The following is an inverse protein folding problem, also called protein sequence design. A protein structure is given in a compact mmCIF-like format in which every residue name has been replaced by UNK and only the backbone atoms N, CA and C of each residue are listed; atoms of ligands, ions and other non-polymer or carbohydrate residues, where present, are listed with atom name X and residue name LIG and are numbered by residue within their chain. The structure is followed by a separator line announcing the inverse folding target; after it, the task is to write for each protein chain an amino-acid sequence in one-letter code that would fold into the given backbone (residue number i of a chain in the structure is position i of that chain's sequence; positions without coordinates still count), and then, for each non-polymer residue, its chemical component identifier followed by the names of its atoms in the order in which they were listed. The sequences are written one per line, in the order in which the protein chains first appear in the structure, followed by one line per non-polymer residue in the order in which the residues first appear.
data_IF_937587388677
#
_entry.id   IF_937587388677
#
_cell.length_a   1.000
_cell.length_b   1.000
_cell.length_c   1.000
_cell.angle_alpha   90.00
_cell.angle_beta   90.00
_cell.angle_gamma   90.00
#
_symmetry.space_group_name_H-M   'P 1'
#
loop_
_entity.id
_entity.type
_entity.pdbx_description
1 polymer ?
#
# COMPACT_ATOMS: atom_id res chain seq x y z
N UNK A 1 14.04 -24.36 10.20
CA UNK A 1 12.31 -24.90 9.44
C UNK A 1 11.91 -23.67 8.78
N UNK A 2 11.66 -23.36 7.87
CA UNK A 2 10.63 -22.78 7.07
C UNK A 2 9.50 -22.13 7.11
N UNK A 3 8.82 -21.13 7.51
CA UNK A 3 7.46 -20.61 8.16
C UNK A 3 6.94 -20.60 6.43
N UNK A 4 6.00 -21.68 5.76
CA UNK A 4 5.09 -21.13 4.66
C UNK A 4 4.70 -19.93 4.65
N UNK A 5 4.86 -19.07 3.40
CA UNK A 5 4.14 -17.76 3.21
C UNK A 5 2.68 -17.75 3.77
N UNK A 6 1.91 -18.35 3.69
CA UNK A 6 0.95 -18.65 4.20
C UNK A 6 0.32 -18.42 5.32
N UNK A 7 1.32 -18.68 6.33
CA UNK A 7 1.21 -18.15 7.70
C UNK A 7 1.59 -16.90 8.20
N UNK A 8 3.05 -16.63 7.10
CA UNK A 8 2.93 -15.02 7.32
C UNK A 8 1.94 -14.31 6.73
N UNK A 9 1.25 -14.75 6.09
CA UNK A 9 0.08 -13.92 5.69
C UNK A 9 -0.68 -13.58 6.67
N UNK A 10 -1.32 -15.03 7.38
CA UNK A 10 -2.01 -15.01 8.09
C UNK A 10 -1.99 -14.48 9.54
N UNK A 11 -0.44 -14.63 9.79
CA UNK A 11 0.06 -13.46 10.88
C UNK A 11 -0.46 -11.82 10.92
N UNK A 12 -0.01 -11.32 9.65
CA UNK A 12 -0.29 -10.56 9.37
C UNK A 12 -1.49 -9.20 9.01
N UNK A 13 -2.34 -10.76 8.52
CA UNK A 13 -3.78 -10.04 8.04
C UNK A 13 -4.44 -9.16 8.71
N UNK A 14 -4.73 -8.96 10.33
CA UNK A 14 -4.89 -7.90 11.01
C UNK A 14 -4.53 -6.73 10.93
N UNK A 15 -3.32 -6.74 11.13
CA UNK A 15 -2.24 -5.53 10.94
C UNK A 15 -2.21 -4.84 9.38
N UNK A 16 -2.19 -5.55 8.23
CA UNK A 16 -2.45 -5.34 7.20
C UNK A 16 -3.63 -4.52 6.67
N UNK A 17 -5.16 -5.28 7.08
CA UNK A 17 -6.09 -4.57 7.08
C UNK A 17 -6.02 -3.07 7.59
N UNK A 18 -5.91 -3.46 9.16
CA UNK A 18 -5.74 -2.02 9.21
C UNK A 18 -4.91 -1.02 8.75
N UNK A 19 -3.74 -1.35 7.69
CA UNK A 19 -3.10 -0.35 7.41
C UNK A 19 -3.96 0.10 6.14
N UNK A 20 -4.88 -0.87 4.85
CA UNK A 20 -5.58 -0.46 4.07
C UNK A 20 -6.81 0.22 4.24
N UNK A 21 -7.34 0.43 6.29
CA UNK A 21 -8.26 1.27 6.30
C UNK A 21 -8.09 2.58 6.52
N UNK A 22 -6.64 2.91 6.88
CA UNK A 22 -5.94 3.95 7.22
C UNK A 22 -5.73 4.77 6.21
N UNK A 23 -5.27 3.96 4.68
CA UNK A 23 -5.33 4.48 3.42
C UNK A 23 -6.06 5.11 3.02
N UNK A 24 -7.30 4.12 3.15
CA UNK A 24 -8.45 4.58 2.73
C UNK A 24 -8.91 5.88 3.33
N UNK A 25 -8.89 5.89 4.54
CA UNK A 25 -9.94 6.88 5.43
C UNK A 25 -8.76 8.39 4.55
N UNK A 26 -7.54 8.35 3.95
CA UNK A 26 -6.91 9.23 3.22
C UNK A 26 -7.43 9.40 2.18
N UNK A 27 -7.98 8.59 1.46
CA UNK A 27 -8.12 8.48 -0.09
C UNK A 27 -9.27 9.57 -0.03
N UNK A 28 -10.77 9.10 1.20
CA UNK A 28 -11.79 10.30 1.17
C UNK A 28 -11.14 11.37 2.04
N UNK A 29 -10.30 11.76 3.30
CA UNK A 29 -10.14 13.26 3.06
C UNK A 29 -9.15 14.00 1.93
N UNK A 30 -8.92 13.59 1.30
CA UNK A 30 -8.28 13.94 0.19
C UNK A 30 -9.80 14.63 -1.15
N UNK A 31 -10.73 13.93 -0.56
CA UNK A 31 -11.66 14.80 -1.57
C UNK A 31 -11.67 13.73 -2.77
N UNK A 32 -11.54 12.54 -2.53
CA UNK A 32 -12.04 11.52 -3.81
C UNK A 32 -13.04 10.89 -3.32
N UNK A 33 -14.08 10.86 -4.04
CA UNK A 33 -15.52 10.10 -3.28
C UNK A 33 -14.74 8.66 -3.76
N UNK A 34 -15.65 7.63 -2.83
CA UNK A 34 -15.74 6.27 -3.19
C UNK A 34 -16.45 6.27 -4.50
N UNK A 35 -15.63 6.24 -6.12
CA UNK A 35 -16.47 5.96 -7.03
C UNK A 35 -15.80 4.49 -7.62
N UNK A 36 -16.44 3.79 -8.61
CA UNK A 36 -16.40 2.51 -8.83
C UNK A 36 -15.20 2.32 -9.91
N UNK A 37 -14.36 3.63 -10.24
CA UNK A 37 -13.21 3.48 -10.72
C UNK A 37 -11.71 4.06 -10.24
N UNK A 38 -12.29 3.98 -8.74
CA UNK A 38 -10.87 4.49 -7.67
C UNK A 38 -10.86 2.82 -6.97
N UNK A 39 -9.65 2.16 -7.41
CA UNK A 39 -9.59 0.79 -6.75
C UNK A 39 -8.63 1.09 -5.16
N UNK A 40 -9.42 0.85 -4.17
CA UNK A 40 -9.33 0.66 -2.83
C UNK A 40 -8.31 -0.30 -2.58
N UNK A 41 -7.23 -0.05 -1.41
CA UNK A 41 -6.16 -1.14 -1.43
C UNK A 41 -7.24 -2.23 -0.37
N UNK A 42 -7.08 -3.59 -0.75
CA UNK A 42 -7.45 -4.28 -0.33
C UNK A 42 -6.69 -5.04 0.03
N UNK A 43 -6.43 -6.11 1.36
CA UNK A 43 -5.08 -6.98 1.64
C UNK A 43 -5.25 -8.37 1.05
N UNK A 44 -6.56 -8.94 1.10
CA UNK A 44 -6.36 -10.03 0.17
C UNK A 44 -6.16 -9.59 -1.17
N UNK A 45 -6.26 -8.68 -1.94
CA UNK A 45 -5.78 -8.69 -3.68
C UNK A 45 -4.71 -8.27 -3.44
N UNK A 46 -3.66 -8.29 -2.75
CA UNK A 46 -1.48 -7.93 -2.73
C UNK A 46 -1.80 -9.30 -3.06
N UNK A 47 -0.29 -9.36 -4.33
CA UNK A 47 0.45 -10.47 -4.44
C UNK A 47 1.59 -10.21 -3.39
N UNK A 48 1.45 -11.52 -2.84
CA UNK A 48 2.80 -11.33 -1.66
C UNK A 48 3.93 -12.44 -1.90
N UNK A 49 4.94 -12.20 -1.74
CA UNK A 49 6.17 -13.31 -1.47
C UNK A 49 7.66 -12.70 -0.71
N UNK A 50 7.92 -13.42 -0.34
CA UNK A 50 8.95 -13.40 0.98
C UNK A 50 10.08 -12.97 0.81
N UNK A 51 10.50 -11.94 1.11
CA UNK A 51 12.34 -11.17 0.73
C UNK A 51 13.12 -11.26 1.84
N UNK A 52 14.01 -11.85 1.36
CA UNK A 52 15.84 -11.50 2.22
C UNK A 52 15.84 -10.51 2.94
N UNK A 53 15.89 -9.62 3.41
CA UNK A 53 16.45 -8.28 3.91
C UNK A 53 18.36 -8.94 4.19
N UNK A 54 18.45 -8.12 3.41
CA UNK A 54 20.43 -7.74 3.25
C UNK A 54 20.79 -7.63 4.70
N UNK A 55 20.52 -6.39 5.47
CA UNK A 55 20.97 -6.20 6.70
C UNK A 55 20.84 -6.86 8.06
N UNK A 56 19.58 -7.53 7.98
CA UNK A 56 19.15 -8.48 9.01
C UNK A 56 18.96 -10.08 8.58
N UNK A 57 19.23 -10.23 7.79
CA UNK A 57 19.10 -11.50 6.89
C UNK A 57 17.54 -11.92 7.70
N UNK A 58 16.50 -11.78 7.98
CA UNK A 58 15.54 -11.75 8.45
C UNK A 58 14.98 -11.71 6.99
N UNK A 59 13.29 -12.59 7.59
CA UNK A 59 12.25 -12.40 5.82
C UNK A 59 11.82 -11.06 5.87
N UNK A 60 11.54 -10.72 5.21
CA UNK A 60 10.49 -9.56 5.18
C UNK A 60 9.16 -9.76 4.18
N UNK A 61 7.95 -9.76 4.33
CA UNK A 61 6.54 -10.44 4.01
C UNK A 61 6.59 -8.81 2.68
N UNK A 62 6.36 -8.74 1.46
CA UNK A 62 5.76 -7.84 0.79
C UNK A 62 4.86 -8.33 -0.34
N UNK A 63 3.89 -7.38 0.09
CA UNK A 63 3.05 -7.55 -0.81
C UNK A 63 2.74 -6.16 -2.05
N UNK A 64 2.42 -6.65 -3.28
CA UNK A 64 2.17 -5.35 -4.31
C UNK A 64 0.93 -5.40 -4.81
N UNK A 65 0.17 -4.15 -5.06
CA UNK A 65 -1.13 -4.23 -5.79
C UNK A 65 -0.84 -3.88 -6.84
N UNK A 66 -1.98 -4.14 -7.66
CA UNK A 66 -1.68 -4.17 -9.21
C UNK A 66 -2.87 -3.83 -10.40
N UNK A 67 -2.99 -2.66 -10.85
CA UNK A 67 -4.41 -2.52 -11.72
C UNK A 67 -4.47 -3.74 -12.63
N UNK A 68 -5.49 -2.84 -13.38
CA UNK A 68 -5.89 -3.91 -14.52
C UNK A 68 -5.41 -4.33 -15.64
N UNK A 69 -4.27 -3.06 -15.95
CA UNK A 69 -3.09 -2.99 -17.28
C UNK A 69 -1.86 -3.88 -16.03
N UNK A 70 -1.89 -4.18 -15.47
CA UNK A 70 -1.44 -5.24 -14.74
C UNK A 70 -0.13 -3.99 -14.37
N UNK A 71 -0.29 -2.56 -14.30
CA UNK A 71 0.64 -2.16 -13.47
C UNK A 71 0.71 -2.20 -11.90
N UNK A 72 2.18 -1.93 -11.39
CA UNK A 72 2.12 -2.02 -10.17
C UNK A 72 1.57 -0.16 -9.75
N UNK A 73 0.63 -0.92 -8.54
CA UNK A 73 -0.27 1.08 -7.94
C UNK A 73 0.36 0.64 -6.51
N UNK A 74 1.03 0.01 -6.01
CA UNK A 74 0.94 0.06 -4.26
C UNK A 74 1.86 -1.19 -4.05
N UNK A 75 2.42 -0.80 -2.86
CA UNK A 75 3.14 -2.23 -2.02
C UNK A 75 2.98 -1.98 -0.31
N UNK A 76 3.06 -2.99 0.27
CA UNK A 76 3.18 -2.88 1.41
C UNK A 76 4.06 -4.01 2.04
N UNK A 77 4.93 -3.18 3.04
CA UNK A 77 6.08 -4.57 3.26
C UNK A 77 5.95 -4.36 4.84
N UNK A 78 6.18 -6.09 5.30
CA UNK A 78 6.00 -6.21 6.65
C UNK A 78 7.57 -6.42 7.11
N UNK A 79 8.37 -5.72 8.33
CA UNK A 79 9.86 -5.92 8.23
C UNK A 79 9.60 -7.00 9.06
N UNK A 80 10.92 -7.70 9.26
CA UNK A 80 11.02 -8.88 10.79
C UNK A 80 11.06 -8.32 12.02
N UNK A 81 11.67 -6.28 12.35
CA UNK A 81 11.43 -5.84 14.06
C UNK A 81 10.11 -5.85 13.83
N UNK A 82 9.08 -5.63 13.56
CA UNK A 82 7.69 -5.12 13.31
C UNK A 82 6.94 -4.19 13.07
N UNK A 83 8.23 -3.44 12.18
CA UNK A 83 7.72 -2.09 11.76
C UNK A 83 7.01 -2.78 10.22
N UNK A 84 6.89 -1.31 9.71
CA UNK A 84 5.88 -1.68 8.43
C UNK A 84 6.39 -0.62 7.55
N UNK A 85 6.21 -0.31 6.22
CA UNK A 85 5.75 0.57 5.37
C UNK A 85 5.20 0.17 4.20
N UNK A 86 3.96 1.17 3.56
CA UNK A 86 3.10 0.67 2.74
C UNK A 86 3.16 1.73 1.52
N UNK A 87 2.88 2.38 0.44
CA UNK A 87 2.80 3.25 -0.64
C UNK A 87 1.13 2.59 -1.24
N UNK A 88 0.42 4.00 -1.66
CA UNK A 88 -0.67 3.50 -2.51
C UNK A 88 -1.29 4.75 -3.49
N UNK A 89 -0.79 4.63 -4.58
CA UNK A 89 -0.94 5.49 -6.01
C UNK A 89 -2.58 5.21 -6.29
N UNK A 90 -2.95 6.62 -5.92
CA UNK A 90 -3.87 7.05 -7.30
C UNK A 90 -4.17 8.34 -8.15
N UNK A 91 -4.63 8.32 -8.77
CA UNK A 91 -4.41 9.40 -10.27
C UNK A 91 -5.50 9.37 -10.47
N UNK A 92 -6.02 10.47 -10.60
CA UNK A 92 -7.26 11.31 -11.25
C UNK A 92 -6.89 12.24 -12.24
N UNK A 93 -8.05 12.29 -13.36
CA UNK A 93 -7.85 13.62 -14.16
C UNK A 93 -7.72 14.80 -13.69
N UNK A 94 -6.85 15.67 -14.28
CA UNK A 94 -6.82 17.06 -13.75
C UNK A 94 -7.81 17.84 -14.39
N UNK A 95 -8.47 18.71 -13.94
CA UNK A 95 -9.27 19.79 -14.22
C UNK A 95 -9.18 20.25 -15.68
N UNK A 96 -7.77 21.22 -15.44
CA UNK A 96 -7.92 22.16 -15.88
C UNK A 96 -6.65 21.37 -17.10
N UNK A 97 -5.89 20.31 -17.31
CA UNK A 97 -4.44 20.08 -17.89
C UNK A 97 -5.29 18.37 -18.15
N UNK A 98 -4.68 18.08 -19.65
CA UNK A 98 -5.01 16.69 -20.35
C UNK A 98 -3.18 15.74 -19.17
N UNK A 99 -3.29 16.52 -18.23
CA UNK A 99 -2.49 15.53 -17.41
C UNK A 99 -3.09 14.98 -16.21
N UNK A 100 -2.91 13.86 -15.71
CA UNK A 100 -3.36 13.38 -14.29
C UNK A 100 -2.29 13.60 -13.18
N UNK A 101 -2.99 13.97 -11.71
CA UNK A 101 -2.87 14.06 -10.75
C UNK A 101 -2.47 12.53 -10.32
N UNK A 102 -1.39 12.48 -9.41
CA UNK A 102 -1.05 11.31 -8.78
C UNK A 102 -0.91 11.52 -7.56
N UNK A 103 -1.70 10.91 -6.31
CA UNK A 103 -1.60 10.81 -5.05
C UNK A 103 -0.95 10.06 -4.32
N UNK A 104 0.07 10.52 -3.91
CA UNK A 104 0.74 9.04 -3.03
C UNK A 104 0.48 8.93 -1.39
N UNK A 105 -0.22 8.14 -1.43
CA UNK A 105 -0.44 7.86 0.02
C UNK A 105 0.64 6.92 0.81
N UNK A 106 1.60 7.27 1.66
CA UNK A 106 2.11 6.43 2.30
C UNK A 106 2.01 5.91 3.92
N UNK A 107 2.31 5.01 4.23
CA UNK A 107 2.07 4.57 5.36
C UNK A 107 3.08 3.82 6.03
N UNK A 108 3.54 4.15 7.30
CA UNK A 108 4.31 3.68 8.14
C UNK A 108 4.40 2.95 9.65
N UNK A 109 5.27 2.36 10.62
CA UNK A 109 5.27 2.57 11.72
C UNK A 109 5.28 1.44 12.28
N UNK A 110 4.51 0.60 13.25
CA UNK A 110 4.19 -0.46 13.76
C UNK A 110 2.85 -0.61 13.96
N UNK A 111 2.34 -1.58 14.51
CA UNK A 111 1.08 -1.97 14.58
C UNK A 111 -0.21 -1.48 15.64
N UNK A 112 0.92 -0.80 16.56
CA UNK A 112 0.22 0.19 17.60
C UNK A 112 0.35 1.82 16.98
N UNK A 113 0.87 2.07 16.19
CA UNK A 113 1.13 3.29 16.18
C UNK A 113 1.54 3.52 14.25
N UNK A 114 0.46 3.36 13.72
CA UNK A 114 -0.25 3.27 12.16
C UNK A 114 0.36 5.02 11.96
N UNK A 115 1.01 5.92 11.03
CA UNK A 115 1.57 6.48 10.63
C UNK A 115 0.98 6.97 9.26
N UNK A 116 0.79 8.08 8.54
CA UNK A 116 0.11 8.41 7.07
C UNK A 116 0.83 9.64 6.66
N UNK A 117 0.84 9.73 5.62
CA UNK A 117 0.74 11.10 4.89
C UNK A 117 0.59 10.72 3.39
N UNK A 118 -0.22 11.55 2.90
CA UNK A 118 -0.62 11.98 1.39
C UNK A 118 0.14 13.19 1.01
N UNK A 119 1.13 12.58 -0.34
CA UNK A 119 1.46 13.92 -1.09
C UNK A 119 1.01 13.54 -2.64
N UNK A 120 0.68 15.16 -2.91
CA UNK A 120 0.16 15.50 -4.64
C UNK A 120 1.23 15.52 -5.20
N UNK A 121 1.46 14.40 -6.52
CA UNK A 121 2.11 14.52 -7.75
C UNK A 121 1.23 15.04 -8.59
N UNK A 122 2.15 16.30 -9.61
CA UNK A 122 1.29 16.70 -10.45
C UNK A 122 2.70 16.16 -11.78
N UNK A 123 1.93 15.52 -12.82
CA UNK A 123 2.88 14.92 -13.56
C UNK A 123 2.63 15.72 -14.67
N UNK A 124 4.03 16.20 -14.86
CA UNK A 124 3.98 17.55 -16.15
C UNK A 124 3.84 16.47 -17.61
N UNK A 125 3.62 17.34 -18.10
CA UNK A 125 3.22 16.69 -19.97
C UNK A 125 4.21 16.15 -20.61
#
# INVERSE_FOLDING_TARGET
MNIPIEQHIATKRDFGKAICRRITENIVKLGFALQSDIKLPDFEAAKFSLVTDPYTQGQDLVGYWYNADEQRIGQIKFHGDGSFYAEYDVVKPHPRKKQWFVEAINAWGREDNIKTEAKLLDIPN
#
